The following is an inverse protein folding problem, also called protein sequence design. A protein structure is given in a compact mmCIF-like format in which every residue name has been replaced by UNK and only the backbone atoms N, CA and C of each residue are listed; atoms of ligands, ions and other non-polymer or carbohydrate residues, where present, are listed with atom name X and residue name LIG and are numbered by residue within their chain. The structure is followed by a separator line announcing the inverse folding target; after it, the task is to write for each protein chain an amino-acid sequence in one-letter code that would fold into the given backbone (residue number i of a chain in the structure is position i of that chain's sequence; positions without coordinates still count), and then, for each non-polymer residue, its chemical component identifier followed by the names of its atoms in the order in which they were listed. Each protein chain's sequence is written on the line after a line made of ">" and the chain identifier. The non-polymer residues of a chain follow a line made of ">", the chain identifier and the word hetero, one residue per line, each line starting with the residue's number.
data_IF_576738981337
#
_entry.id   IF_576738981337
#
_cell.length_a   1.000
_cell.length_b   1.000
_cell.length_c   1.000
_cell.angle_alpha   90.00
_cell.angle_beta   90.00
_cell.angle_gamma   90.00
#
_symmetry.space_group_name_H-M   'P 1'
#
loop_
_entity.id
_entity.type
_entity.pdbx_description
1 polymer ?
#
# COMPACT_ATOMS: atom_id res chain seq x y z
N UNK A 1 10.58 -29.94 16.98
CA UNK A 1 9.32 -28.74 16.59
C UNK A 1 9.94 -27.93 16.20
N UNK A 2 9.38 -27.62 15.23
CA UNK A 2 9.67 -26.15 14.52
C UNK A 2 8.62 -24.90 15.27
N UNK A 3 9.25 -23.80 15.14
CA UNK A 3 7.91 -22.92 15.73
C UNK A 3 8.39 -21.80 14.78
N UNK A 4 6.44 -21.35 14.34
CA UNK A 4 6.30 -20.69 13.39
C UNK A 4 6.15 -19.32 14.17
N UNK A 5 6.88 -18.17 13.58
CA UNK A 5 6.83 -16.70 14.62
C UNK A 5 6.63 -15.75 13.38
N UNK A 6 5.55 -14.98 13.65
CA UNK A 6 6.05 -13.39 12.78
C UNK A 6 7.08 -12.27 12.70
N UNK A 7 7.82 -12.58 11.33
CA UNK A 7 8.95 -12.12 11.77
C UNK A 7 8.56 -10.42 11.32
N UNK A 8 7.64 -10.06 10.73
CA UNK A 8 7.36 -8.97 10.25
C UNK A 8 5.70 -8.04 10.19
N UNK A 9 5.36 -7.21 9.50
CA UNK A 9 4.44 -7.19 8.92
C UNK A 9 4.76 -5.43 8.09
N UNK A 10 4.00 -5.36 6.89
CA UNK A 10 4.17 -4.15 6.19
C UNK A 10 2.81 -4.39 5.35
N UNK A 11 2.44 -3.07 5.15
CA UNK A 11 1.00 -2.81 4.56
C UNK A 11 0.85 -1.25 3.95
N UNK A 12 -0.04 -1.14 3.13
CA UNK A 12 -0.98 -0.56 2.44
C UNK A 12 -2.25 0.01 3.41
N UNK A 13 -3.36 0.97 3.78
CA UNK A 13 -4.28 0.91 4.46
C UNK A 13 -4.94 2.01 3.33
N UNK A 14 -6.75 2.13 3.59
CA UNK A 14 -7.16 3.83 3.46
C UNK A 14 -6.46 4.60 4.61
N UNK A 15 -6.15 5.91 3.54
CA UNK A 15 -5.56 6.90 4.56
C UNK A 15 -4.22 6.28 5.20
N UNK A 16 -3.76 5.22 4.58
CA UNK A 16 -2.47 5.26 5.92
C UNK A 16 -1.48 4.20 4.60
N UNK A 17 -0.15 5.03 4.94
CA UNK A 17 1.02 4.30 3.23
C UNK A 17 1.63 3.60 4.75
N UNK A 18 1.43 3.38 6.04
CA UNK A 18 2.54 2.24 6.81
C UNK A 18 1.53 1.89 7.94
N UNK A 19 2.16 1.03 8.43
CA UNK A 19 1.46 0.62 9.75
C UNK A 19 1.91 1.20 10.68
N UNK A 20 2.49 2.35 11.11
CA UNK A 20 2.12 3.23 12.17
C UNK A 20 1.25 4.82 11.68
N UNK A 21 1.33 4.54 10.37
CA UNK A 21 0.05 5.40 10.43
C UNK A 21 -1.28 5.10 10.48
N UNK A 22 -1.27 3.21 10.17
CA UNK A 22 -2.39 2.78 10.30
C UNK A 22 -3.39 2.70 11.72
N UNK A 23 -2.07 2.39 12.34
CA UNK A 23 -2.11 2.40 13.70
C UNK A 23 -2.74 3.65 14.45
N UNK A 24 -2.10 5.01 13.97
CA UNK A 24 -2.42 6.16 14.66
C UNK A 24 -3.64 6.27 14.21
N UNK A 25 -4.34 6.20 13.30
CA UNK A 25 -5.87 6.11 12.45
C UNK A 25 -6.38 5.29 13.30
N UNK A 26 -6.33 3.69 13.53
CA UNK A 26 -7.04 3.09 14.47
C UNK A 26 -7.31 3.86 16.31
N UNK A 27 -6.18 3.81 16.46
CA UNK A 27 -6.41 3.96 17.81
C UNK A 27 -7.03 5.70 18.21
N UNK A 28 -6.80 6.65 17.00
CA UNK A 28 -7.91 7.87 17.49
C UNK A 28 -9.24 7.83 16.64
N UNK A 29 -9.68 6.51 16.00
CA UNK A 29 -11.19 6.47 15.66
C UNK A 29 -11.31 7.14 14.27
N UNK A 30 -9.72 7.02 13.64
CA UNK A 30 -10.65 7.88 12.40
C UNK A 30 -11.37 7.20 11.24
N UNK A 31 -11.94 8.01 10.84
CA UNK A 31 -13.24 6.72 9.42
C UNK A 31 -11.89 6.62 8.10
N UNK A 32 -11.52 5.70 8.04
CA UNK A 32 -10.69 5.69 6.62
C UNK A 32 -11.44 5.67 5.37
N UNK A 33 -12.52 5.45 5.23
CA UNK A 33 -13.39 5.07 4.17
C UNK A 33 -13.67 6.15 3.83
N UNK A 34 -13.53 6.59 2.39
CA UNK A 34 -14.00 8.13 1.92
C UNK A 34 -15.20 7.47 0.63
N UNK A 35 -15.18 8.80 -0.17
CA UNK A 35 -16.48 8.75 -0.73
C UNK A 35 -15.66 8.12 -2.69
N UNK A 36 -16.34 7.79 -3.12
CA UNK A 36 -15.98 6.43 -3.99
C UNK A 36 -15.56 7.68 -5.19
N UNK A 37 -14.62 7.51 -6.04
CA UNK A 37 -13.94 8.34 -6.99
C UNK A 37 -14.79 8.49 -8.10
N UNK A 38 -15.24 9.82 -8.65
CA UNK A 38 -16.41 10.60 -9.12
C UNK A 38 -16.33 9.92 -10.53
N UNK A 39 -14.82 8.95 -11.18
CA UNK A 39 -14.62 8.10 -12.19
C UNK A 39 -15.69 7.01 -12.11
N UNK A 40 -16.01 6.72 -11.08
CA UNK A 40 -17.06 5.75 -10.78
C UNK A 40 -18.48 6.14 -10.61
N UNK A 41 -19.73 6.28 -11.71
CA UNK A 41 -21.05 6.70 -10.97
C UNK A 41 -21.60 5.63 -10.42
N UNK A 42 -21.47 5.84 -9.09
CA UNK A 42 -22.03 4.66 -7.63
C UNK A 42 -24.03 4.56 -8.19
N UNK A 43 -24.53 6.19 -8.17
CA UNK A 43 -25.73 6.21 -8.08
C UNK A 43 -26.25 5.27 -9.08
N UNK A 44 -25.57 5.42 -10.56
CA UNK A 44 -26.28 4.91 -11.73
C UNK A 44 -26.05 3.03 -11.33
N UNK A 45 -25.38 2.43 -10.65
CA UNK A 45 -24.77 1.15 -10.11
C UNK A 45 -25.49 0.30 -8.79
N UNK A 46 -26.34 1.77 -8.53
CA UNK A 46 -26.87 1.01 -6.81
C UNK A 46 -25.83 1.09 -6.09
N UNK A 47 -24.33 1.28 -6.46
CA UNK A 47 -23.44 1.06 -5.77
C UNK A 47 -23.26 1.88 -4.15
N UNK A 48 -22.48 1.24 -3.09
CA UNK A 48 -22.46 1.86 -1.99
C UNK A 48 -21.58 3.35 -2.70
N UNK A 49 -21.55 4.47 -1.93
CA UNK A 49 -21.09 6.06 -2.01
C UNK A 49 -20.03 6.07 -1.16
N UNK A 50 -19.20 4.96 -0.39
CA UNK A 50 -18.53 5.12 0.55
C UNK A 50 -17.47 3.79 0.05
N UNK A 51 -16.45 4.16 0.12
CA UNK A 51 -15.54 2.98 0.42
C UNK A 51 -14.04 3.34 0.11
N UNK A 52 -13.11 1.87 0.84
CA UNK A 52 -11.59 2.18 1.20
C UNK A 52 -10.91 2.10 0.51
N UNK A 53 -9.89 3.15 -0.38
CA UNK A 53 -9.12 3.71 -1.42
C UNK A 53 -7.77 3.90 -1.12
N UNK A 54 -6.95 2.77 -1.39
CA UNK A 54 -5.59 3.24 -1.41
C UNK A 54 -4.99 4.23 -2.60
N UNK A 55 -4.51 5.61 -1.31
CA UNK A 55 -3.67 6.03 -2.65
C UNK A 55 -2.58 5.92 -2.96
N UNK A 56 -1.82 6.64 -3.99
CA UNK A 56 -0.83 6.49 -4.81
C UNK A 56 -0.72 5.05 -5.16
N UNK A 57 -1.41 4.55 -5.79
CA UNK A 57 -1.59 3.28 -6.59
C UNK A 57 -0.61 3.13 -8.20
N UNK A 58 -0.19 4.49 -8.22
CA UNK A 58 0.35 5.08 -9.59
C UNK A 58 1.97 5.09 -9.12
N UNK A 59 2.31 5.00 -8.17
CA UNK A 59 3.77 5.49 -7.59
C UNK A 59 4.13 3.68 -7.75
N UNK A 60 5.65 3.27 -8.25
CA UNK A 60 6.35 2.72 -8.18
C UNK A 60 7.69 3.17 -8.95
N UNK A 61 9.03 2.78 -7.74
CA UNK A 61 10.24 2.75 -8.46
C UNK A 61 10.80 2.06 -9.06
N UNK A 62 10.56 2.15 -10.65
CA UNK A 62 10.60 0.69 -11.52
C UNK A 62 12.33 0.46 -12.07
N UNK A 63 13.23 1.61 -11.51
CA UNK A 63 14.66 1.79 -11.19
C UNK A 63 15.07 0.37 -10.77
N UNK A 64 14.44 0.78 -9.40
CA UNK A 64 14.98 0.09 -8.04
C UNK A 64 14.46 -1.58 -8.37
N UNK A 65 13.60 -1.63 -8.59
CA UNK A 65 13.14 -2.90 -9.05
C UNK A 65 13.67 -3.62 -10.45
N UNK A 66 14.68 -2.72 -11.10
CA UNK A 66 14.70 -3.74 -12.36
C UNK A 66 13.96 -3.66 -13.21
N UNK A 67 12.48 -2.98 -13.19
CA UNK A 67 11.65 -2.70 -13.96
C UNK A 67 11.48 -1.53 -15.20
N UNK A 68 11.86 -2.15 -16.83
CA UNK A 68 11.72 -1.41 -17.59
C UNK A 68 10.37 -0.20 -17.34
N UNK A 69 10.19 1.49 -17.16
CA UNK A 69 9.37 1.92 -17.38
C UNK A 69 7.76 1.63 -18.45
N UNK A 70 8.16 1.38 -19.45
CA UNK A 70 7.11 0.98 -20.45
C UNK A 70 6.33 -0.44 -19.80
N UNK A 71 7.35 -1.42 -19.01
CA UNK A 71 6.90 -2.40 -18.40
C UNK A 71 6.13 -1.57 -17.47
N UNK A 72 6.33 -1.40 -16.00
CA UNK A 72 5.60 -0.43 -14.87
C UNK A 72 4.52 0.01 -15.36
N UNK A 73 4.28 0.76 -16.43
CA UNK A 73 3.24 1.41 -16.76
C UNK A 73 2.08 0.81 -16.95
N UNK A 74 2.06 -0.73 -17.53
CA UNK A 74 1.38 -1.96 -18.19
C UNK A 74 1.15 -2.37 -17.02
N UNK A 75 1.86 -2.21 -15.99
CA UNK A 75 1.74 -3.50 -14.47
C UNK A 75 0.16 -3.38 -13.79
N UNK A 76 -0.34 -4.23 -13.53
CA UNK A 76 -1.47 -4.39 -12.48
C UNK A 76 -1.09 -3.46 -11.23
N UNK A 77 -1.45 -2.27 -10.74
CA UNK A 77 -1.21 -2.03 -9.06
C UNK A 77 -1.02 -2.58 -8.34
N UNK A 78 -1.62 -3.38 -8.26
CA UNK A 78 -1.14 -4.47 -7.13
C UNK A 78 0.01 -5.44 -6.69
N UNK A 79 0.49 -5.74 -8.06
CA UNK A 79 1.68 -6.18 -8.41
C UNK A 79 3.04 -5.01 -8.32
N UNK A 80 2.53 -3.49 -8.41
CA UNK A 80 3.33 -2.67 -8.15
C UNK A 80 3.81 -2.40 -6.71
N UNK A 81 2.36 -2.42 -5.86
CA UNK A 81 2.49 -2.07 -4.09
C UNK A 81 3.40 -3.02 -3.73
N UNK A 82 3.29 -4.22 -4.51
CA UNK A 82 3.46 -5.41 -3.11
C UNK A 82 5.13 -5.44 -2.95
N UNK A 83 5.84 -5.28 -4.18
CA UNK A 83 7.20 -5.61 -4.21
C UNK A 83 7.83 -4.74 -3.06
N UNK A 84 7.62 -3.14 -3.17
CA UNK A 84 7.69 -2.19 -1.85
C UNK A 84 7.59 -2.64 -0.80
N UNK A 85 6.31 -3.17 -0.46
CA UNK A 85 6.08 -3.86 0.63
C UNK A 85 6.97 -4.65 1.72
N UNK A 86 7.21 -5.56 0.68
CA UNK A 86 7.70 -6.81 1.15
C UNK A 86 9.53 -6.35 1.30
N UNK A 87 10.03 -5.18 0.81
CA UNK A 87 11.29 -4.74 0.89
C UNK A 87 11.22 -4.21 2.44
N UNK A 88 10.16 -3.36 2.32
CA UNK A 88 10.14 -2.70 3.87
C UNK A 88 10.15 -3.33 5.46
N UNK A 89 9.30 -4.67 5.04
CA UNK A 89 9.00 -5.85 5.97
C UNK A 89 10.16 -6.41 6.22
N UNK A 90 10.93 -6.95 4.95
CA UNK A 90 12.22 -7.71 5.75
C UNK A 90 13.41 -6.88 6.04
N UNK A 91 13.54 -5.57 5.99
CA UNK A 91 14.45 -4.30 6.17
C UNK A 91 13.90 -4.04 8.03
N UNK A 92 12.66 -4.54 8.08
CA UNK A 92 12.44 -4.18 9.50
C UNK A 92 12.56 -5.17 10.27
N UNK A 93 12.47 -6.69 9.89
CA UNK A 93 12.76 -7.95 10.63
C UNK A 93 14.11 -7.88 10.66
N UNK A 94 15.20 -7.06 9.28
CA UNK A 94 16.66 -7.52 10.00
C UNK A 94 17.58 -6.34 10.74
N UNK A 95 16.67 -5.25 11.05
CA UNK A 95 17.15 -3.96 11.99
C UNK A 95 18.10 -2.91 11.13
N UNK A 96 17.75 -3.44 9.38
CA UNK A 96 18.23 -2.19 8.60
C UNK A 96 16.87 -1.28 8.32
N UNK A 97 17.92 0.38 9.09
CA UNK A 97 17.03 1.35 8.83
C UNK A 97 17.32 2.09 7.50
N UNK A 98 17.23 1.61 6.93
CA UNK A 98 17.30 1.98 5.14
C UNK A 98 15.89 2.45 5.12
N UNK A 99 15.49 4.09 4.71
CA UNK A 99 14.31 4.29 4.85
C UNK A 99 13.84 4.31 3.35
N UNK A 100 14.03 3.35 2.64
CA UNK A 100 13.28 3.21 1.01
C UNK A 100 12.37 3.82 0.65
N UNK A 101 11.91 5.02 1.01
CA UNK A 101 10.89 5.48 0.16
C UNK A 101 10.90 5.32 -1.15
N UNK A 102 10.60 4.45 -1.71
CA UNK A 102 10.48 3.57 -2.99
C UNK A 102 9.31 3.93 -4.06
N UNK A 103 9.24 5.65 -3.87
CA UNK A 103 8.14 6.80 -4.05
C UNK A 103 8.93 7.51 -4.68
N UNK A 104 10.05 7.76 -5.48
CA UNK A 104 10.39 8.81 -6.99
C UNK A 104 9.30 8.73 -7.52
#
# INVERSE_FOLDING_TARGET
>A
MESIVIGGMSGRWPKSKSVQEFWNNLVNGVDMIGEVDPKWNAELHGIPTRNGRLTDLDKFDAEFFGVHEKQAGSMDPRLRVYPPLQYIDFGRSTGSEDPVYCYG
#
